data_IF_688093659543
#
_entry.id   IF_688093659543
#
_cell.length_a   1.000
_cell.length_b   1.000
_cell.length_c   1.000
_cell.angle_alpha   90.00
_cell.angle_beta   90.00
_cell.angle_gamma   90.00
#
_symmetry.space_group_name_H-M   'P 1'
#
loop_
_entity.id
_entity.type
_entity.pdbx_description
1 polymer ?
#
# COMPACT_ATOMS: atom_id res chain seq x y z
N UNK A 1 -34.88 9.94 -21.65
CA UNK A 1 -33.33 10.65 -21.44
C UNK A 1 -33.11 9.53 -20.01
N UNK A 2 -32.24 8.60 -20.45
CA UNK A 2 -31.69 8.04 -19.14
C UNK A 2 -30.57 8.09 -19.48
N UNK A 3 -29.69 8.77 -19.21
CA UNK A 3 -28.23 9.16 -19.20
C UNK A 3 -27.92 10.01 -18.27
N UNK A 4 -26.63 10.14 -17.38
CA UNK A 4 -25.97 10.46 -17.03
C UNK A 4 -26.14 10.85 -15.10
N UNK A 5 -26.54 9.54 -14.91
CA UNK A 5 -26.39 9.47 -13.13
C UNK A 5 -25.60 8.81 -12.47
N UNK A 6 -25.28 7.85 -12.96
CA UNK A 6 -24.73 6.53 -12.42
C UNK A 6 -22.46 7.06 -12.62
N UNK A 7 -21.82 8.01 -12.83
CA UNK A 7 -20.85 8.27 -13.42
C UNK A 7 -19.99 9.18 -12.49
N UNK A 8 -20.51 9.46 -11.22
CA UNK A 8 -19.86 10.64 -10.77
C UNK A 8 -19.57 9.98 -9.00
N UNK A 9 -19.95 8.91 -8.66
CA UNK A 9 -19.62 8.72 -7.19
C UNK A 9 -18.01 8.43 -7.05
N UNK A 10 -17.14 8.06 -8.16
CA UNK A 10 -15.82 7.67 -7.93
C UNK A 10 -14.97 8.50 -7.81
N UNK A 11 -14.92 9.81 -7.72
CA UNK A 11 -14.02 11.00 -7.51
C UNK A 11 -13.94 11.58 -6.08
N UNK A 12 -14.61 10.99 -5.34
CA UNK A 12 -14.64 11.73 -3.59
C UNK A 12 -14.24 10.29 -3.25
N UNK A 13 -13.20 9.92 -3.49
CA UNK A 13 -12.50 8.84 -2.71
C UNK A 13 -11.12 9.68 -2.59
N UNK A 14 -10.66 11.31 -2.38
CA UNK A 14 -9.93 11.45 -1.73
C UNK A 14 -10.06 11.94 0.30
N UNK A 15 -8.23 11.30 0.18
CA UNK A 15 -8.30 11.07 1.30
C UNK A 15 -8.84 10.23 2.80
N UNK A 16 -10.14 10.28 2.26
CA UNK A 16 -11.32 10.21 3.83
C UNK A 16 -11.44 8.68 3.13
N UNK A 17 -10.98 7.60 2.52
CA UNK A 17 -11.25 5.92 2.43
C UNK A 17 -9.86 5.16 3.04
N UNK A 18 -9.38 6.14 3.09
CA UNK A 18 -7.89 5.73 3.51
C UNK A 18 -8.08 6.02 5.49
N UNK A 19 -8.53 6.84 5.96
CA UNK A 19 -8.99 7.27 6.97
C UNK A 19 -9.58 6.13 8.06
N UNK A 20 -9.72 4.87 7.48
CA UNK A 20 -10.31 3.23 8.44
C UNK A 20 -9.06 3.09 8.79
N UNK A 21 -7.79 2.94 8.36
CA UNK A 21 -6.57 2.79 8.69
C UNK A 21 -6.16 3.42 9.91
N UNK A 22 -6.72 4.89 10.22
CA UNK A 22 -6.33 5.42 11.05
C UNK A 22 -6.90 5.07 12.49
N UNK A 23 -8.05 4.64 12.55
CA UNK A 23 -9.13 4.22 13.87
C UNK A 23 -8.77 2.35 14.61
N UNK A 24 -8.35 1.70 13.51
CA UNK A 24 -7.79 0.19 14.03
C UNK A 24 -6.93 0.22 14.83
N UNK A 25 -6.09 1.06 15.45
CA UNK A 25 -5.29 0.65 16.91
C UNK A 25 -5.82 0.36 17.88
N UNK A 26 -6.72 0.15 17.90
CA UNK A 26 -7.44 -0.32 19.06
C UNK A 26 -7.72 -1.92 19.17
N UNK A 27 -7.33 -2.28 18.00
CA UNK A 27 -7.22 -4.14 17.72
C UNK A 27 -5.93 -4.65 18.12
N UNK A 28 -4.68 -4.26 18.34
CA UNK A 28 -3.35 -5.24 18.85
C UNK A 28 -2.25 -4.37 19.49
N UNK A 29 -2.62 -5.29 20.85
CA UNK A 29 -1.02 -4.54 21.13
C UNK A 29 0.30 -5.46 21.70
N UNK A 30 -0.44 -6.72 21.18
CA UNK A 30 0.79 -8.04 21.21
C UNK A 30 2.38 -7.51 19.75
N UNK A 31 3.02 -7.05 20.73
CA UNK A 31 3.92 -6.14 19.39
C UNK A 31 4.89 -7.31 19.08
N UNK A 32 4.67 -7.22 17.51
CA UNK A 32 5.53 -8.66 17.02
C UNK A 32 6.77 -8.29 16.48
N UNK A 33 7.07 -7.73 17.68
CA UNK A 33 8.58 -7.65 17.76
C UNK A 33 9.00 -6.50 16.45
N UNK A 34 10.84 -6.74 16.22
CA UNK A 34 11.26 -5.63 14.87
C UNK A 34 10.46 -6.11 13.86
N UNK A 35 10.26 -7.18 13.51
CA UNK A 35 10.02 -8.23 12.11
C UNK A 35 8.38 -7.52 11.34
N UNK A 36 7.89 -6.73 12.01
CA UNK A 36 6.51 -6.36 11.17
C UNK A 36 6.47 -5.32 11.42
N UNK A 37 4.98 -4.48 10.81
CA UNK A 37 4.78 -3.38 11.09
C UNK A 37 3.53 -3.05 12.35
N UNK A 38 4.02 -2.23 13.23
CA UNK A 38 3.41 -2.22 14.61
C UNK A 38 2.06 -2.11 14.72
N UNK A 39 1.10 -2.60 15.32
CA UNK A 39 -0.35 -2.39 15.50
C UNK A 39 -0.92 -2.74 14.31
N UNK A 40 -1.03 -2.85 12.88
CA UNK A 40 -1.23 -3.85 12.06
C UNK A 40 -1.67 -4.75 11.11
N UNK A 41 -2.57 -5.37 11.64
CA UNK A 41 -2.90 -6.86 11.10
C UNK A 41 -3.27 -6.80 9.77
N UNK A 42 -2.42 -8.00 8.87
CA UNK A 42 -2.64 -8.48 7.76
C UNK A 42 -4.18 -8.44 6.77
N UNK A 43 -4.94 -8.76 8.07
CA UNK A 43 -6.45 -8.58 7.65
C UNK A 43 -7.39 -7.79 7.75
N UNK A 44 -6.59 -6.64 8.57
CA UNK A 44 -7.11 -4.89 8.42
C UNK A 44 -7.36 -4.34 6.90
N UNK A 45 -5.77 -5.01 6.80
CA UNK A 45 -5.48 -4.21 5.19
C UNK A 45 -5.67 -5.20 3.92
N UNK A 46 -5.96 -6.05 3.90
CA UNK A 46 -6.73 -7.30 3.18
C UNK A 46 -8.42 -6.82 3.06
N UNK A 47 -9.01 -6.63 4.44
CA UNK A 47 -10.39 -5.88 4.53
C UNK A 47 -10.74 -4.37 3.41
N UNK A 48 -9.51 -3.41 3.56
CA UNK A 48 -9.79 -2.37 3.50
C UNK A 48 -9.13 -2.36 1.74
N UNK A 49 -8.58 -2.99 1.57
CA UNK A 49 -8.57 -3.64 0.15
C UNK A 49 -9.53 -4.28 -0.51
N UNK A 50 -9.89 -5.31 0.13
CA UNK A 50 -11.29 -5.93 -0.36
C UNK A 50 -12.66 -4.47 -0.67
N UNK A 51 -12.23 -3.76 0.13
CA UNK A 51 -13.61 -2.72 0.27
C UNK A 51 -13.46 -1.85 -0.29
N UNK A 52 -12.26 -1.52 -1.22
CA UNK A 52 -11.32 -0.43 -2.48
C UNK A 52 -12.19 -1.49 -3.69
N UNK A 53 -12.60 -2.65 -3.78
CA UNK A 53 -12.74 -3.72 -4.90
C UNK A 53 -12.00 -4.43 -5.51
N UNK A 54 -10.62 -4.70 -4.47
CA UNK A 54 -9.71 -5.80 -4.85
C UNK A 54 -10.12 -6.95 -4.70
N UNK A 55 -10.03 -8.03 -5.62
CA UNK A 55 -9.36 -9.34 -5.28
C UNK A 55 -8.78 -9.88 -4.80
N UNK A 56 -8.62 -10.35 -3.38
CA UNK A 56 -7.69 -10.92 -3.49
C UNK A 56 -7.60 -12.50 -2.36
N UNK A 57 -5.73 -12.89 -2.33
CA UNK A 57 -6.18 -14.42 -2.09
C UNK A 57 -4.91 -14.39 -1.45
N UNK A 58 -5.33 -16.04 -0.46
CA UNK A 58 -3.98 -16.24 0.34
C UNK A 58 -3.13 -16.93 0.00
N UNK A 59 -2.11 -16.61 -0.42
CA UNK A 59 -0.90 -17.60 -0.66
C UNK A 59 -0.33 -18.30 0.10
N UNK A 60 -0.73 -18.38 1.55
CA UNK A 60 0.52 -19.08 2.60
C UNK A 60 1.49 -18.44 3.33
N UNK A 61 2.64 -17.52 2.89
CA UNK A 61 3.26 -17.07 3.24
C UNK A 61 2.71 -15.11 2.72
N UNK A 62 1.68 -15.42 2.10
CA UNK A 62 2.15 -13.39 1.06
C UNK A 62 0.52 -13.46 1.02
N UNK A 63 -0.51 -12.59 1.33
CA UNK A 63 -1.19 -11.89 0.51
C UNK A 63 -1.52 -11.48 -0.88
N UNK A 64 -1.91 -11.80 -1.70
CA UNK A 64 -2.16 -11.67 -2.95
C UNK A 64 -3.66 -10.66 -3.40
N UNK A 65 -3.39 -9.13 -3.51
CA UNK A 65 -4.67 -8.33 -3.88
C UNK A 65 -4.20 -7.37 -4.95
N UNK A 66 -5.63 -8.07 -6.09
CA UNK A 66 -5.29 -6.99 -7.62
C UNK A 66 -6.65 -6.33 -7.96
N UNK A 67 -6.68 -5.67 -8.33
CA UNK A 67 -7.38 -4.38 -8.61
C UNK A 67 -7.32 -4.22 -10.08
N UNK A 68 -8.15 -4.15 -11.08
CA UNK A 68 -8.08 -3.97 -12.75
C UNK A 68 -9.07 -2.52 -12.73
N UNK A 69 -8.48 -1.60 -13.47
CA UNK A 69 -9.09 -0.46 -14.01
C UNK A 69 -9.11 -0.50 -15.66
N UNK A 70 -9.77 -0.93 -16.26
CA UNK A 70 -9.21 -0.66 -17.92
C UNK A 70 -8.05 -1.71 -18.01
N UNK A 71 -6.87 -1.48 -18.47
CA UNK A 71 -5.58 -1.54 -18.73
C UNK A 71 -4.40 -1.15 -17.82
N UNK A 72 -5.09 -0.45 -17.04
CA UNK A 72 -4.02 -0.67 -16.00
C UNK A 72 -4.29 -1.85 -14.89
N UNK A 73 -3.26 -2.13 -13.97
CA UNK A 73 -3.56 -3.38 -12.83
C UNK A 73 -2.68 -2.71 -11.31
N UNK A 74 -3.72 -2.77 -10.49
CA UNK A 74 -2.88 -1.90 -8.87
C UNK A 74 -2.89 -3.53 -8.70
N UNK A 75 -1.41 -3.79 -8.01
CA UNK A 75 -1.51 -5.19 -7.34
C UNK A 75 -0.62 -5.04 -5.88
N UNK A 76 -0.62 -5.91 -5.02
CA UNK A 76 -0.61 -5.77 -4.11
C UNK A 76 0.08 -7.02 -3.21
N UNK A 77 0.99 -6.99 -2.75
CA UNK A 77 1.71 -8.65 -1.99
C UNK A 77 1.95 -8.25 -0.74
N UNK A 78 1.43 -8.40 0.40
CA UNK A 78 1.45 -8.21 1.69
C UNK A 78 2.09 -9.86 2.47
N UNK A 79 3.67 -9.23 2.82
CA UNK A 79 4.19 -10.65 2.94
C UNK A 79 4.24 -10.90 4.64
N UNK A 80 3.74 -11.95 5.02
CA UNK A 80 3.91 -12.51 6.63
C UNK A 80 5.09 -12.61 7.26
N UNK A 81 5.29 -12.52 8.62
CA UNK A 81 6.15 -12.13 9.41
C UNK A 81 6.31 -13.33 10.19
N UNK A 82 7.22 -14.01 9.27
CA UNK A 82 7.00 -16.00 9.48
C UNK A 82 8.13 -16.03 10.91
N UNK A 83 8.85 -15.22 11.71
CA UNK A 83 9.22 -15.21 12.58
C UNK A 83 8.59 -15.32 14.05
N UNK A 84 7.34 -14.84 13.34
CA UNK A 84 6.53 -14.52 14.63
C UNK A 84 5.52 -14.81 15.22
N UNK A 85 5.33 -15.43 16.71
CA UNK A 85 4.34 -16.05 17.04
C UNK A 85 2.74 -15.54 16.24
N UNK A 86 2.24 -16.26 15.95
CA UNK A 86 0.84 -15.41 14.84
C UNK A 86 1.18 -14.88 14.01
N UNK A 87 2.43 -15.36 13.23
CA UNK A 87 3.13 -14.42 11.63
C UNK A 87 1.25 -14.10 10.81
N UNK A 88 0.66 -14.78 10.85
CA UNK A 88 -0.58 -14.99 9.93
C UNK A 88 -0.76 -14.14 9.79
N UNK A 89 -0.83 -13.08 11.08
CA UNK A 89 -1.32 -11.60 11.33
C UNK A 89 -0.92 -10.55 10.78
N UNK A 90 0.75 -10.54 11.02
CA UNK A 90 1.49 -9.60 10.91
C UNK A 90 2.25 -9.39 9.19
N UNK A 91 2.37 -8.25 9.00
CA UNK A 91 2.87 -7.54 8.25
C UNK A 91 4.92 -7.32 7.59
N UNK A 92 5.29 -8.21 7.54
CA UNK A 92 6.48 -7.51 7.26
C UNK A 92 7.28 -7.25 6.30
N UNK A 93 6.66 -6.94 4.81
CA UNK A 93 7.09 -6.68 3.92
C UNK A 93 6.34 -5.92 3.28
N UNK A 94 5.73 -4.98 2.31
CA UNK A 94 4.49 -4.62 1.29
C UNK A 94 5.40 -4.77 -0.23
N UNK A 95 4.81 -4.96 -0.83
CA UNK A 95 5.24 -4.82 -2.77
C UNK A 95 3.89 -4.20 -2.94
N UNK A 96 4.36 -3.08 -3.63
CA UNK A 96 2.67 -2.11 -4.31
C UNK A 96 3.53 -2.20 -5.45
N UNK A 97 2.43 -2.98 -6.58
CA UNK A 97 2.83 -2.54 -8.11
C UNK A 97 1.50 -1.75 -8.76
N UNK A 98 2.02 -0.97 -9.94
CA UNK A 98 1.17 -0.50 -10.34
C UNK A 98 1.61 -0.87 -12.17
N UNK A 99 0.75 -1.80 -12.62
CA UNK A 99 0.73 -2.37 -13.93
C UNK A 99 0.71 -1.69 -15.18
N UNK A 100 1.14 -1.54 -16.28
CA UNK A 100 0.64 -0.11 -17.39
C UNK A 100 0.57 1.21 -16.85
N UNK A 101 0.54 1.63 -16.15
CA UNK A 101 0.44 3.57 -16.17
C UNK A 101 0.35 3.91 -17.10
N UNK A 102 -1.18 4.59 -17.39
CA UNK A 102 -0.84 5.52 -17.65
C UNK A 102 -0.98 7.18 -17.58
N UNK A 103 -1.11 8.43 -18.35
CA UNK A 103 -1.33 9.38 -17.84
C UNK A 103 -2.64 10.29 -16.86
N UNK A 104 -3.82 9.25 -17.15
CA UNK A 104 -4.60 9.89 -16.24
C UNK A 104 -4.45 8.60 -14.69
N UNK A 105 -3.41 7.84 -14.57
CA UNK A 105 -3.61 6.81 -13.73
C UNK A 105 -2.47 7.03 -12.39
N UNK A 106 -1.99 8.31 -12.97
CA UNK A 106 -0.60 8.78 -12.93
C UNK A 106 -0.88 9.08 -10.73
N UNK A 107 -2.06 9.86 -11.29
CA UNK A 107 -2.14 10.58 -9.77
C UNK A 107 -3.05 9.28 -8.56
N UNK A 108 -4.25 8.53 -8.90
CA UNK A 108 -4.22 7.23 -8.26
C UNK A 108 -3.11 6.19 -8.12
N UNK A 109 -2.13 6.08 -8.72
CA UNK A 109 -0.58 5.43 -8.54
C UNK A 109 -0.33 5.74 -7.29
N UNK A 110 -0.04 7.45 -7.35
CA UNK A 110 0.92 7.66 -5.65
C UNK A 110 -0.24 7.94 -4.79
N UNK A 111 -1.28 7.84 -5.04
CA UNK A 111 -2.53 7.37 -3.81
C UNK A 111 -2.31 6.22 -3.32
N UNK A 112 -2.33 5.05 -4.17
CA UNK A 112 -2.29 3.65 -3.75
C UNK A 112 -1.13 3.79 -3.09
N UNK A 113 0.27 3.77 -3.63
CA UNK A 113 1.93 3.73 -3.63
C UNK A 113 1.89 4.67 -1.88
N UNK A 114 1.45 5.58 -1.50
CA UNK A 114 1.68 6.64 -0.62
C UNK A 114 0.59 5.84 0.73
N UNK A 115 -0.57 5.08 0.33
CA UNK A 115 -1.26 4.40 1.27
C UNK A 115 -0.34 3.45 2.16
N UNK A 116 0.08 2.83 1.25
CA UNK A 116 0.94 1.74 1.62
C UNK A 116 2.09 2.30 2.62
N UNK A 117 2.95 3.16 2.06
CA UNK A 117 4.16 3.66 2.54
C UNK A 117 3.98 4.15 3.82
N UNK A 118 2.69 5.23 4.31
CA UNK A 118 2.35 5.69 5.54
C UNK A 118 1.99 4.38 6.66
N UNK A 119 1.92 3.66 6.07
CA UNK A 119 0.91 2.18 7.07
C UNK A 119 1.95 2.33 8.42
N UNK A 120 3.72 2.42 8.50
CA UNK A 120 4.44 1.98 9.25
C UNK A 120 4.54 3.13 9.96
N UNK A 121 3.72 4.09 9.70
CA UNK A 121 4.30 5.87 10.51
C UNK A 121 2.79 6.45 10.78
N UNK A 122 1.60 5.92 10.10
CA UNK A 122 0.46 5.91 10.35
C UNK A 122 -0.06 7.27 11.46
N UNK A 123 0.46 7.17 12.64
CA UNK A 123 0.25 7.97 13.94
C UNK A 123 1.50 8.65 13.96
N UNK A 124 2.61 9.08 13.48
CA UNK A 124 3.28 10.40 13.09
C UNK A 124 3.64 11.01 11.61
N UNK A 125 2.73 12.11 12.24
CA UNK A 125 1.92 12.93 10.52
C UNK A 125 3.11 13.54 9.98
N UNK A 126 4.48 14.28 10.82
CA UNK A 126 5.66 14.25 10.45
C UNK A 126 6.26 13.52 9.61
N UNK A 127 6.51 12.00 9.70
CA UNK A 127 7.12 11.05 9.20
C UNK A 127 6.49 10.32 7.92
N UNK A 128 4.93 10.87 7.73
CA UNK A 128 4.20 10.52 6.78
C UNK A 128 4.47 11.69 5.68
N UNK A 129 4.40 12.55 6.12
CA UNK A 129 4.55 13.57 5.27
C UNK A 129 5.95 13.52 4.55
N UNK A 130 6.96 13.14 5.22
CA UNK A 130 8.71 13.10 4.73
C UNK A 130 8.71 11.48 3.58
N UNK A 131 7.67 10.60 3.85
CA UNK A 131 7.61 9.43 3.09
C UNK A 131 7.03 9.61 1.39
N UNK A 132 5.54 10.56 2.05
CA UNK A 132 5.02 11.28 0.99
C UNK A 132 5.30 11.91 0.09
N UNK A 133 6.31 12.83 0.69
CA UNK A 133 7.44 13.84 -0.68
C UNK A 133 8.63 13.09 -1.14
N UNK A 134 9.12 12.07 -0.71
CA UNK A 134 10.13 11.19 -0.98
C UNK A 134 9.64 10.38 -2.57
N UNK A 135 8.22 9.88 -1.96
CA UNK A 135 7.40 9.35 -2.82
C UNK A 135 7.24 9.94 -4.38
N UNK A 136 6.25 11.08 -4.25
CA UNK A 136 6.09 11.72 -5.09
C UNK A 136 7.73 12.98 -6.32
N UNK A 137 8.46 12.92 -5.18
CA UNK A 137 10.10 13.16 -5.91
C UNK A 137 10.35 11.65 -6.78
N UNK A 138 10.18 10.70 -6.49
CA UNK A 138 10.51 9.53 -6.98
C UNK A 138 9.92 8.83 -7.96
N UNK A 139 8.45 9.24 -7.85
CA UNK A 139 7.53 9.01 -9.19
C UNK A 139 7.79 10.19 -9.94
N UNK A 140 8.32 10.87 -10.16
CA UNK A 140 7.98 12.28 -11.19
C UNK A 140 9.97 11.92 -11.54
N UNK A 141 11.21 10.83 -10.87
CA UNK A 141 12.22 10.54 -11.31
C UNK A 141 12.40 8.99 -11.97
N UNK A 142 13.73 8.41 -12.03
CA UNK A 142 13.83 7.00 -12.58
C UNK A 142 13.86 6.15 -11.15
N UNK A 143 13.37 6.34 -9.69
CA UNK A 143 13.25 5.65 -8.76
C UNK A 143 14.38 5.48 -7.89
N UNK A 144 14.24 5.51 -7.05
CA UNK A 144 15.67 5.21 -5.61
C UNK A 144 15.24 4.37 -4.49
N UNK A 145 16.29 4.66 -3.57
CA UNK A 145 15.61 3.78 -2.22
C UNK A 145 16.50 4.75 -1.08
N UNK A 146 15.42 4.65 -0.55
CA UNK A 146 15.73 5.81 1.33
C UNK A 146 15.50 4.92 2.19
N UNK A 147 16.10 5.33 3.14
CA UNK A 147 15.88 4.92 4.85
C UNK A 147 15.05 6.17 5.36
N UNK A 148 13.70 5.69 6.25
CA UNK A 148 13.26 6.65 7.22
C UNK A 148 12.64 5.75 8.34
N UNK A 149 13.18 6.40 9.61
CA UNK A 149 13.73 5.99 10.20
C UNK A 149 13.72 4.04 10.15
N UNK A 150 13.67 2.90 11.01
CA UNK A 150 13.51 1.80 10.79
C UNK A 150 12.68 1.33 9.36
N UNK A 151 12.57 1.78 8.62
CA UNK A 151 11.88 1.43 6.78
C UNK A 151 12.96 1.70 5.50
N UNK A 152 13.03 0.46 5.31
CA UNK A 152 13.53 0.68 3.59
C UNK A 152 12.53 0.74 2.64
N UNK A 153 12.28 1.46 1.65
CA UNK A 153 11.92 2.19 0.71
C UNK A 153 12.58 1.81 -0.65
N UNK A 154 12.01 1.41 -1.37
CA UNK A 154 12.60 1.45 -2.59
C UNK A 154 11.45 1.28 -3.97
N UNK A 155 11.49 2.40 -4.91
CA UNK A 155 10.69 2.50 -5.81
C UNK A 155 11.85 2.16 -6.81
N UNK A 156 11.17 1.21 -8.04
CA UNK A 156 11.52 0.84 -9.26
C UNK A 156 10.67 1.06 -10.46
N UNK A 157 11.48 1.54 -11.79
CA UNK A 157 10.65 1.07 -12.96
C UNK A 157 11.13 -0.16 -13.59
N UNK A 158 10.21 -0.74 -13.68
CA UNK A 158 10.38 -1.76 -14.57
C UNK A 158 10.29 -2.05 -15.99
N UNK A 159 10.99 -1.38 -17.13
CA UNK A 159 10.68 -1.39 -18.50
C UNK A 159 9.89 -2.98 -19.26
N UNK A 160 10.52 -3.89 -18.61
CA UNK A 160 9.70 -4.93 -19.26
C UNK A 160 8.64 -5.46 -18.99
N UNK A 161 8.20 -5.35 -17.56
CA UNK A 161 6.55 -5.16 -17.27
C UNK A 161 5.86 -4.17 -17.42
N UNK A 162 6.41 -2.87 -18.22
CA UNK A 162 5.85 -1.52 -18.18
C UNK A 162 5.25 -1.51 -16.47
N UNK A 163 6.04 -1.26 -15.18
CA UNK A 163 5.46 -1.50 -14.28
C UNK A 163 6.45 -0.36 -13.21
N UNK A 164 5.29 0.17 -12.27
CA UNK A 164 6.24 1.17 -11.06
C UNK A 164 5.97 -0.17 -10.03
N UNK A 165 6.94 -0.01 -9.28
CA UNK A 165 6.83 -0.90 -7.98
C UNK A 165 7.76 -0.28 -6.90
N UNK A 166 6.52 0.24 -5.45
CA UNK A 166 7.38 0.17 -4.45
C UNK A 166 7.53 -0.96 -3.55
N UNK A 167 8.96 -1.14 -2.88
CA UNK A 167 9.10 -2.18 -1.87
C UNK A 167 8.76 -1.55 -0.70
N UNK A 168 8.65 -1.69 0.55
CA UNK A 168 8.41 -1.45 1.92
C UNK A 168 9.16 -2.67 2.78
N UNK A 169 10.02 -2.72 3.14
CA UNK A 169 10.46 -3.78 4.38
C UNK A 169 10.55 -2.94 5.62
N UNK A 170 10.98 -3.32 6.97
CA UNK A 170 11.96 -3.05 7.86
C UNK A 170 12.94 -3.32 7.95
N UNK A 171 14.54 -2.47 7.99
CA UNK A 171 15.44 -2.86 8.31
C UNK A 171 15.81 -3.55 9.74
N UNK A 172 16.33 -4.58 9.38
CA UNK A 172 17.23 -5.58 10.50
C UNK A 172 16.45 -5.30 11.81
#
# INVERSE_FOLDING_TARGET
MVGAIGLVVFLLAGVGAYAVAYNVRKQDTKYCGHDCVPGLRIGTVVEALQGQGHTCADKKQVWSCELRVGKVRFETELFRAVTVVDYHEYISKVEARIINPDSTTAAAGLDYMSWFAALPHRDDPPTVKKVGGWLAEQIAGEGDMTFILDWEYTLERKANTRSIELTMKRRY
#
